data_IF_060333130414
#
_entry.id   IF_060333130414
#
_cell.length_a   1.000
_cell.length_b   1.000
_cell.length_c   1.000
_cell.angle_alpha   90.00
_cell.angle_beta   90.00
_cell.angle_gamma   90.00
#
_symmetry.space_group_name_H-M   'P 1'
#
loop_
_entity.id
_entity.type
_entity.pdbx_description
1 polymer ?
#
# COMPACT_ATOMS: atom_id res chain seq x y z
N UNK A 1 15.10 -8.37 4.03
CA UNK A 1 14.30 -8.83 4.72
C UNK A 1 14.06 -8.43 5.92
N UNK A 2 14.92 -8.75 6.55
CA UNK A 2 15.07 -8.79 8.18
C UNK A 2 14.42 -7.25 8.36
N UNK A 3 14.83 -5.99 8.09
CA UNK A 3 14.92 -4.66 8.06
C UNK A 3 12.79 -4.62 8.10
N UNK A 4 12.35 -5.25 6.90
CA UNK A 4 11.08 -5.09 6.87
C UNK A 4 10.18 -5.93 7.63
N UNK A 5 10.78 -6.58 8.15
CA UNK A 5 9.65 -7.37 9.25
C UNK A 5 10.25 -6.78 10.47
N UNK A 6 11.28 -6.17 11.06
CA UNK A 6 11.57 -5.62 12.04
C UNK A 6 10.68 -4.44 11.96
N UNK A 7 10.47 -3.44 10.51
CA UNK A 7 9.51 -2.27 10.71
C UNK A 7 8.34 -2.74 10.90
N UNK A 8 7.54 -3.77 10.58
CA UNK A 8 5.84 -4.30 10.55
C UNK A 8 4.98 -3.73 11.64
N UNK A 9 5.73 -3.79 13.02
CA UNK A 9 5.35 -3.22 14.21
C UNK A 9 5.08 -1.92 14.30
N UNK A 10 6.01 -1.35 14.18
CA UNK A 10 5.80 0.49 13.95
C UNK A 10 4.98 0.78 13.01
N UNK A 11 5.25 0.42 11.79
CA UNK A 11 3.97 0.65 10.60
C UNK A 11 2.86 0.25 11.17
N UNK A 12 2.41 -0.78 11.43
CA UNK A 12 1.25 -1.11 11.97
C UNK A 12 0.50 -0.04 12.70
N UNK A 13 0.63 0.96 13.76
CA UNK A 13 0.25 1.88 13.89
C UNK A 13 -0.27 3.01 13.55
N UNK A 14 0.72 3.13 12.73
CA UNK A 14 0.16 4.33 12.01
C UNK A 14 -0.52 4.38 10.06
N UNK A 15 -0.11 3.06 9.72
CA UNK A 15 -0.33 2.68 8.32
C UNK A 15 -1.57 1.85 8.36
N UNK A 16 -2.65 1.84 7.36
CA UNK A 16 -3.84 1.08 7.21
C UNK A 16 -3.54 0.17 6.25
N UNK A 17 -4.36 -0.94 6.04
CA UNK A 17 -4.01 -2.40 5.30
C UNK A 17 -4.51 -1.60 3.52
N UNK A 18 -4.50 -0.19 3.03
CA UNK A 18 -5.25 -0.28 1.82
C UNK A 18 -5.60 -1.17 0.76
N UNK A 19 -6.30 -1.39 -0.14
CA UNK A 19 -7.14 -2.07 -0.46
C UNK A 19 -5.91 -2.17 -2.02
N UNK A 20 -6.46 -3.96 -2.57
CA UNK A 20 -5.95 -3.83 -3.81
C UNK A 20 -6.90 -4.04 -4.60
N UNK A 21 -6.97 -3.18 -5.86
CA UNK A 21 -8.25 -3.36 -6.93
C UNK A 21 -7.76 -3.92 -8.38
N UNK A 22 -8.72 -4.20 -8.90
CA UNK A 22 -8.50 -4.62 -10.26
C UNK A 22 -8.79 -3.36 -10.58
N UNK A 23 -7.80 -2.84 -12.13
CA UNK A 23 -7.66 -2.00 -12.83
C UNK A 23 -9.01 -2.42 -13.79
N UNK A 24 -10.08 -1.68 -14.22
CA UNK A 24 -10.90 -1.94 -14.77
C UNK A 24 -11.20 -1.67 -16.17
N UNK A 25 -10.25 -2.09 -16.77
CA UNK A 25 -10.09 -2.41 -18.42
C UNK A 25 -10.06 -3.44 -19.24
N UNK A 26 -11.09 -3.71 -20.06
CA UNK A 26 -11.69 -4.69 -20.77
C UNK A 26 -10.94 -5.24 -21.76
N UNK A 27 -9.78 -4.53 -22.33
CA UNK A 27 -8.72 -5.02 -23.06
C UNK A 27 -7.23 -4.93 -22.54
N UNK A 28 -7.35 -5.09 -21.33
CA UNK A 28 -5.61 -4.62 -20.83
C UNK A 28 -4.74 -5.90 -20.97
N UNK A 29 -3.51 -5.62 -21.94
CA UNK A 29 -2.93 -6.59 -22.02
C UNK A 29 -2.33 -7.65 -21.10
N UNK A 30 -2.70 -7.15 -19.51
CA UNK A 30 -2.17 -8.06 -18.39
C UNK A 30 -2.97 -7.60 -17.53
N UNK A 31 -3.19 -8.73 -16.22
CA UNK A 31 -3.96 -8.11 -14.89
C UNK A 31 -3.15 -7.03 -14.26
N UNK A 32 -3.57 -5.79 -14.37
CA UNK A 32 -3.21 -4.93 -13.51
C UNK A 32 -3.88 -4.58 -12.56
N UNK A 33 -3.41 -4.36 -11.23
CA UNK A 33 -3.89 -4.09 -9.82
C UNK A 33 -3.14 -2.72 -9.10
N UNK A 34 -3.99 -2.22 -8.65
CA UNK A 34 -3.66 -0.81 -8.36
C UNK A 34 -3.94 -1.29 -6.88
N UNK A 35 -2.30 -0.13 -5.86
CA UNK A 35 -2.28 -0.52 -4.95
C UNK A 35 -2.76 0.96 -4.21
N UNK A 36 -3.95 0.92 -3.54
CA UNK A 36 -4.18 2.51 -3.32
C UNK A 36 -3.46 3.08 -2.23
N UNK A 37 -2.09 3.42 -2.62
CA UNK A 37 -1.40 4.09 -1.23
C UNK A 37 -1.81 5.31 -1.28
N UNK A 38 -2.82 6.22 -2.08
CA UNK A 38 -3.61 7.37 -1.58
C UNK A 38 -4.44 7.46 -0.60
N UNK A 39 -4.93 6.22 -0.34
CA UNK A 39 -6.22 6.06 0.79
C UNK A 39 -5.19 5.83 1.91
N UNK A 40 -4.05 6.18 2.06
CA UNK A 40 -3.28 6.13 3.52
C UNK A 40 -3.91 7.32 4.20
N UNK A 41 -3.41 7.32 5.63
CA UNK A 41 -4.09 8.60 6.42
C UNK A 41 -3.58 9.99 5.76
N UNK A 42 -1.80 9.71 5.62
CA UNK A 42 -1.75 11.18 4.97
C UNK A 42 -1.89 11.70 3.32
N UNK A 43 -2.42 10.50 3.01
CA UNK A 43 -3.01 10.60 1.28
C UNK A 43 -1.79 9.99 0.69
N UNK A 44 -0.54 9.30 0.78
CA UNK A 44 0.20 8.71 0.33
C UNK A 44 1.06 7.70 1.41
N UNK A 45 1.76 6.85 0.86
CA UNK A 45 2.36 5.93 1.48
C UNK A 45 3.67 6.41 2.45
N UNK A 46 4.17 7.55 2.23
CA UNK A 46 5.46 8.33 3.29
C UNK A 46 4.40 8.26 4.26
N UNK A 47 3.22 7.71 5.19
CA UNK A 47 2.85 7.31 6.69
C UNK A 47 4.18 6.21 7.31
N UNK A 48 3.86 5.58 5.97
CA UNK A 48 5.07 3.93 6.11
C UNK A 48 6.43 4.38 6.88
N UNK A 49 7.23 5.33 6.29
CA UNK A 49 8.48 5.34 6.92
C UNK A 49 8.75 6.25 7.33
N UNK A 50 7.80 7.20 8.20
CA UNK A 50 7.72 8.22 9.06
C UNK A 50 7.28 7.75 10.17
N UNK A 51 6.74 6.68 10.64
CA UNK A 51 6.24 6.20 11.71
C UNK A 51 7.67 5.10 11.79
#
# INVERSE_FOLDING_TARGET
MEDIRRAQPAVASAAVRTPLVRLNVWDAPAQIYLKLENLQPIGSFKIRGAA
#
